data_IF_060659187113
#
_entry.id   IF_060659187113
#
_cell.length_a   1.000
_cell.length_b   1.000
_cell.length_c   1.000
_cell.angle_alpha   90.00
_cell.angle_beta   90.00
_cell.angle_gamma   90.00
#
_symmetry.space_group_name_H-M   'P 1'
#
loop_
_entity.id
_entity.type
_entity.pdbx_description
1 polymer ?
#
# COMPACT_ATOMS: atom_id res chain seq x y z
N UNK A 1 -21.62 7.73 29.44
CA UNK A 1 -22.39 6.20 28.74
C UNK A 1 -21.42 6.07 27.48
N UNK A 2 -20.16 5.15 27.81
CA UNK A 2 -19.63 4.70 26.72
C UNK A 2 -20.20 3.33 25.86
N UNK A 3 -20.41 4.28 24.67
CA UNK A 3 -21.29 3.59 23.29
C UNK A 3 -19.73 2.62 22.72
N UNK A 4 -20.12 1.21 23.71
CA UNK A 4 -19.04 0.56 23.08
C UNK A 4 -19.02 0.22 21.53
N UNK A 5 -18.14 0.58 21.08
CA UNK A 5 -17.78 0.40 19.75
C UNK A 5 -18.57 -0.86 19.01
N UNK A 6 -19.51 -0.70 18.58
CA UNK A 6 -19.96 -1.92 17.63
C UNK A 6 -18.92 -2.11 16.22
N UNK A 7 -19.05 -3.87 16.67
CA UNK A 7 -18.23 -4.09 15.86
C UNK A 7 -18.70 -4.69 14.39
N UNK A 8 -18.74 -3.37 13.48
CA UNK A 8 -19.78 -3.63 12.25
C UNK A 8 -18.60 -4.16 11.04
N UNK A 9 -18.78 -5.11 10.03
CA UNK A 9 -17.84 -5.37 9.19
C UNK A 9 -18.66 -4.99 7.66
N UNK A 10 -17.77 -4.70 6.59
CA UNK A 10 -18.49 -4.32 5.61
C UNK A 10 -17.95 -6.08 4.41
N UNK A 11 -18.61 -6.55 3.78
CA UNK A 11 -18.32 -7.59 2.78
C UNK A 11 -18.78 -7.05 0.83
N UNK A 12 -17.80 -6.30 0.13
CA UNK A 12 -18.55 -6.18 -0.48
C UNK A 12 -18.93 -7.42 -1.55
N UNK A 13 -19.55 -7.94 -3.01
CA UNK A 13 -19.97 -8.72 -3.38
C UNK A 13 -20.89 -8.60 -4.74
N UNK A 14 -20.20 -8.60 -6.00
CA UNK A 14 -20.71 -8.72 -7.20
C UNK A 14 -21.70 -10.03 -8.00
N UNK A 15 -22.00 -10.97 -6.57
CA UNK A 15 -22.98 -11.82 -7.21
C UNK A 15 -23.49 -11.97 -6.26
N UNK A 16 -24.52 -12.14 -5.91
CA UNK A 16 -25.93 -12.63 -6.57
C UNK A 16 -26.53 -11.78 -7.71
N UNK A 17 -25.98 -10.49 -6.59
CA UNK A 17 -27.35 -8.86 -6.89
C UNK A 17 -25.74 -7.73 -7.54
N UNK A 18 -25.46 -7.00 -8.41
CA UNK A 18 -24.80 -5.71 -8.87
C UNK A 18 -24.89 -4.94 -7.72
N UNK A 19 -23.49 -4.56 -7.85
CA UNK A 19 -23.47 -3.24 -6.19
C UNK A 19 -23.87 -3.61 -5.10
N UNK A 20 -23.78 -4.75 -4.72
CA UNK A 20 -24.51 -5.68 -3.36
C UNK A 20 -22.99 -5.29 -2.21
N UNK A 21 -23.57 -5.62 -0.98
CA UNK A 21 -22.47 -5.87 0.26
C UNK A 21 -23.22 -5.97 1.62
N UNK A 22 -22.62 -7.12 1.73
CA UNK A 22 -23.08 -7.05 2.89
C UNK A 22 -22.57 -6.46 4.64
N UNK A 23 -23.42 -6.46 5.34
CA UNK A 23 -23.19 -5.70 6.57
C UNK A 23 -23.63 -6.44 7.90
N UNK A 24 -22.36 -7.21 8.19
CA UNK A 24 -22.24 -7.52 9.58
C UNK A 24 -22.79 -6.96 10.97
N UNK A 25 -23.30 -6.78 11.29
CA UNK A 25 -23.65 -5.87 12.83
C UNK A 25 -23.53 -7.30 14.03
N UNK A 26 -22.61 -6.89 14.86
CA UNK A 26 -22.51 -8.13 15.78
C UNK A 26 -22.47 -9.66 14.95
N UNK A 27 -24.06 -10.22 14.98
CA UNK A 27 -24.41 -11.42 14.66
C UNK A 27 -24.78 -11.29 13.57
N UNK A 28 -25.63 -10.41 12.96
CA UNK A 28 -26.88 -10.02 12.29
C UNK A 28 -26.10 -9.42 11.17
N UNK A 29 -26.61 -10.49 9.79
CA UNK A 29 -26.03 -10.29 8.61
C UNK A 29 -27.23 -9.82 7.75
N UNK A 30 -26.80 -8.46 7.30
CA UNK A 30 -28.13 -7.84 6.65
C UNK A 30 -27.17 -7.23 4.66
N UNK A 31 -27.80 -8.02 3.77
CA UNK A 31 -27.44 -7.67 2.51
C UNK A 31 -28.47 -7.08 1.70
N UNK A 32 -27.61 -5.81 1.19
CA UNK A 32 -27.85 -4.32 0.89
C UNK A 32 -27.76 -4.59 -0.75
N UNK A 33 -28.10 -3.92 -1.83
CA UNK A 33 -27.98 -3.58 -2.97
C UNK A 33 -27.91 -2.14 -3.78
N UNK A 34 -26.60 -1.25 -4.00
CA UNK A 34 -27.09 -0.15 -4.17
C UNK A 34 -27.57 0.05 -6.02
N UNK A 35 -27.99 1.22 -6.04
CA UNK A 35 -28.94 1.09 -7.47
C UNK A 35 -27.27 1.66 -8.75
N UNK A 36 -26.56 1.98 -8.07
CA UNK A 36 -24.93 1.88 -9.04
C UNK A 36 -23.64 1.89 -7.89
N UNK A 37 -22.45 1.97 -8.45
CA UNK A 37 -21.16 1.66 -7.82
C UNK A 37 -20.84 2.63 -7.22
N UNK A 38 -21.14 3.81 -7.33
CA UNK A 38 -21.04 5.17 -6.50
C UNK A 38 -22.16 5.48 -5.47
N UNK A 39 -22.92 4.86 -5.52
CA UNK A 39 -24.12 4.83 -4.50
C UNK A 39 -23.99 3.84 -3.31
N UNK A 40 -23.37 2.44 -3.54
CA UNK A 40 -23.01 2.02 -3.03
C UNK A 40 -21.95 2.35 -2.44
N UNK A 41 -20.26 2.90 -3.33
CA UNK A 41 -19.29 3.09 -2.47
C UNK A 41 -19.47 4.49 -1.60
N UNK A 42 -20.83 5.51 -1.63
CA UNK A 42 -20.85 6.40 -0.89
C UNK A 42 -22.04 5.90 0.55
N UNK A 43 -22.85 5.05 0.22
CA UNK A 43 -23.33 4.47 1.38
C UNK A 43 -21.99 3.24 2.29
N UNK A 44 -21.19 2.72 1.57
CA UNK A 44 -19.39 2.34 2.44
C UNK A 44 -18.76 3.13 3.19
N UNK A 45 -18.51 4.53 2.19
CA UNK A 45 -17.99 5.31 2.98
C UNK A 45 -19.03 6.27 4.13
N UNK A 46 -20.09 6.29 4.28
CA UNK A 46 -20.85 6.71 5.27
C UNK A 46 -20.69 5.94 6.32
N UNK A 47 -20.96 4.48 5.97
CA UNK A 47 -20.59 3.27 7.32
C UNK A 47 -19.50 3.62 7.71
N UNK A 48 -18.19 3.29 7.26
CA UNK A 48 -17.38 3.81 7.79
C UNK A 48 -16.86 4.99 8.58
N UNK A 49 -17.54 5.99 8.15
CA UNK A 49 -17.01 7.62 8.36
C UNK A 49 -17.59 7.73 9.79
N UNK A 50 -18.95 7.04 9.84
CA UNK A 50 -19.93 7.45 10.81
C UNK A 50 -20.11 6.65 12.01
N UNK A 51 -19.71 4.90 11.60
CA UNK A 51 -19.63 3.90 12.53
C UNK A 51 -18.79 3.31 12.76
N UNK A 52 -17.79 3.34 12.04
CA UNK A 52 -16.42 2.64 12.14
C UNK A 52 -15.79 1.44 11.83
N UNK A 53 -17.10 1.42 10.52
CA UNK A 53 -17.08 -0.47 9.88
C UNK A 53 -16.06 -0.76 9.57
N UNK A 54 -15.33 -1.79 9.85
CA UNK A 54 -14.39 -2.10 8.93
C UNK A 54 -15.10 -2.81 7.59
N UNK A 55 -14.13 -2.73 6.55
CA UNK A 55 -14.18 -2.94 5.49
C UNK A 55 -13.26 -4.12 4.66
N UNK A 56 -14.17 -5.31 4.02
CA UNK A 56 -12.98 -6.74 3.73
C UNK A 56 -12.28 -6.50 2.64
N UNK A 57 -13.02 -5.64 2.18
CA UNK A 57 -11.89 -4.94 0.70
C UNK A 57 -11.11 -3.94 0.56
N UNK A 58 -10.03 -4.00 0.27
CA UNK A 58 -8.79 -2.85 0.18
C UNK A 58 -9.50 -1.70 -0.33
N UNK A 59 -9.20 -0.32 0.48
CA UNK A 59 -9.85 1.05 -0.02
C UNK A 59 -8.80 1.41 -0.76
N UNK A 60 -8.86 1.27 -2.05
CA UNK A 60 -8.32 1.73 -3.27
C UNK A 60 -9.05 3.39 -3.69
N UNK A 61 -8.98 4.36 -2.52
CA UNK A 61 -9.20 5.56 -3.39
C UNK A 61 -7.84 6.70 -3.43
N UNK A 62 -7.86 6.45 -5.25
CA UNK A 62 -7.04 7.52 -5.54
C UNK A 62 -7.26 8.95 -5.50
N UNK A 63 -7.00 9.94 -4.73
CA UNK A 63 -8.28 11.32 -4.89
C UNK A 63 -7.27 11.84 -6.50
N UNK A 64 -7.99 11.92 -7.46
CA UNK A 64 -7.63 12.69 -8.66
C UNK A 64 -7.62 13.91 -8.88
N UNK A 65 -7.73 14.69 -7.41
CA UNK A 65 -7.50 15.92 -7.52
C UNK A 65 -6.95 16.69 -7.46
N UNK A 66 -5.69 17.09 -8.20
CA UNK A 66 -4.33 16.90 -8.55
C UNK A 66 -4.48 18.55 -8.68
N UNK A 67 -5.47 19.36 -8.95
CA UNK A 67 -5.61 20.88 -8.71
C UNK A 67 -5.09 21.65 -7.55
N UNK A 68 -5.15 20.93 -6.46
CA UNK A 68 -5.05 21.27 -4.96
C UNK A 68 -3.68 21.85 -4.46
N UNK A 69 -2.66 21.41 -4.94
CA UNK A 69 -1.25 20.74 -4.38
C UNK A 69 0.00 21.39 -5.61
N UNK A 70 0.49 22.09 -6.25
CA UNK A 70 1.85 22.03 -6.83
C UNK A 70 3.31 21.78 -5.77
N UNK A 71 2.82 21.50 -5.13
CA UNK A 71 4.22 21.23 -4.49
C UNK A 71 4.94 19.72 -4.61
N UNK A 72 5.66 19.97 -6.10
CA UNK A 72 6.56 18.76 -5.98
C UNK A 72 8.02 18.89 -5.19
N UNK A 73 8.19 18.68 -4.11
CA UNK A 73 9.38 18.33 -3.45
C UNK A 73 10.49 18.33 -4.24
N UNK A 74 10.98 19.00 -4.82
CA UNK A 74 12.41 18.87 -5.29
C UNK A 74 13.79 19.31 -4.48
N UNK A 75 14.25 18.24 -4.38
CA UNK A 75 15.84 17.80 -3.31
C UNK A 75 16.65 19.24 -4.62
N UNK A 76 17.00 19.71 -3.52
CA UNK A 76 18.28 20.92 -4.08
C UNK A 76 19.46 20.54 -4.24
N UNK A 77 19.87 20.12 -5.52
CA UNK A 77 21.25 20.27 -5.81
C UNK A 77 21.26 21.51 -7.03
N UNK A 78 22.35 22.19 -6.90
CA UNK A 78 22.68 23.62 -7.82
C UNK A 78 23.18 22.90 -9.08
N UNK A 79 22.57 23.83 -10.28
CA UNK A 79 22.92 24.48 -11.13
C UNK A 79 22.55 24.58 -12.90
N UNK A 80 22.04 25.73 -13.37
CA UNK A 80 21.29 26.16 -14.75
C UNK A 80 21.11 25.49 -15.81
N UNK A 81 20.84 24.28 -16.71
CA UNK A 81 20.71 24.03 -17.82
C UNK A 81 19.86 25.07 -18.88
N UNK A 82 20.01 25.44 -20.04
CA UNK A 82 19.49 25.99 -20.40
C UNK A 82 18.17 25.16 -21.78
N UNK A 83 17.06 26.29 -22.23
CA UNK A 83 15.87 25.54 -22.30
C UNK A 83 16.23 24.73 -23.75
N UNK A 84 15.77 23.62 -24.22
CA UNK A 84 15.49 23.19 -25.79
C UNK A 84 14.34 23.62 -26.66
N UNK A 85 15.13 23.82 -28.22
CA UNK A 85 14.05 24.65 -29.03
C UNK A 85 12.83 23.65 -29.18
N UNK A 86 11.59 24.53 -29.61
CA UNK A 86 10.65 24.25 -30.03
C UNK A 86 10.97 23.55 -31.43
N UNK A 87 10.51 22.31 -31.96
CA UNK A 87 10.63 21.96 -33.40
C UNK A 87 9.01 20.71 -33.75
N UNK A 88 8.15 21.67 -34.37
CA UNK A 88 6.51 20.86 -34.66
C UNK A 88 6.77 19.96 -36.18
N UNK A 89 6.70 18.84 -36.05
CA UNK A 89 6.27 18.40 -37.58
C UNK A 89 5.41 17.05 -37.33
N UNK A 90 4.48 17.58 -37.32
CA UNK A 90 3.15 16.60 -38.08
C UNK A 90 3.89 15.70 -39.69
N UNK A 91 3.46 13.99 -38.91
CA UNK A 91 2.66 13.42 -40.13
C UNK A 91 2.09 12.10 -39.48
N UNK A 92 1.16 11.59 -40.03
CA UNK A 92 0.12 10.54 -39.29
C UNK A 92 0.88 9.29 -39.75
N UNK A 93 1.02 8.33 -38.94
CA UNK A 93 1.17 6.87 -38.91
C UNK A 93 -0.18 5.98 -38.15
N UNK A 94 -0.31 5.25 -39.17
CA UNK A 94 -1.16 4.26 -39.48
C UNK A 94 -1.88 3.27 -38.17
N UNK A 95 -3.00 3.37 -37.37
CA UNK A 95 -2.73 2.80 -36.64
C UNK A 95 -2.77 1.02 -36.90
N UNK A 96 -1.86 0.32 -36.24
CA UNK A 96 -2.03 -1.13 -36.35
C UNK A 96 -2.86 -1.55 -35.27
N UNK A 97 -3.77 -2.40 -36.01
CA UNK A 97 -4.85 -2.40 -34.65
C UNK A 97 -4.94 -3.45 -34.22
N UNK A 98 -3.91 -4.17 -33.94
CA UNK A 98 -3.72 -5.96 -33.56
C UNK A 98 -3.11 -5.92 -32.53
N UNK A 99 -2.84 -5.24 -30.91
CA UNK A 99 -2.58 -5.57 -29.94
C UNK A 99 -3.69 -5.31 -29.36
N UNK A 100 -3.90 -6.96 -28.37
CA UNK A 100 -4.70 -7.47 -27.76
C UNK A 100 -4.84 -6.76 -26.65
N UNK A 101 -5.56 -5.36 -26.54
CA UNK A 101 -5.83 -4.85 -25.27
C UNK A 101 -6.31 -5.78 -24.51
N UNK A 102 -5.97 -5.93 -23.26
CA UNK A 102 -6.92 -6.87 -22.58
C UNK A 102 -8.21 -5.71 -21.83
N UNK A 103 -9.34 -6.17 -22.64
CA UNK A 103 -10.77 -5.47 -22.21
C UNK A 103 -10.85 -5.26 -20.57
N UNK A 104 -10.55 -4.22 -19.66
CA UNK A 104 -10.91 -4.47 -18.12
C UNK A 104 -11.61 -4.93 -17.35
N UNK A 105 -12.94 -5.47 -18.15
CA UNK A 105 -14.05 -5.98 -18.11
C UNK A 105 -13.97 -7.80 -17.79
N UNK A 106 -13.03 -8.25 -18.70
CA UNK A 106 -12.90 -9.77 -19.18
C UNK A 106 -12.19 -9.93 -17.52
N UNK A 107 -11.41 -9.51 -16.87
CA UNK A 107 -11.05 -10.28 -15.56
C UNK A 107 -11.23 -9.65 -14.03
N UNK A 108 -12.02 -10.49 -13.56
CA UNK A 108 -12.79 -10.39 -12.05
C UNK A 108 -11.70 -9.66 -10.74
N UNK A 109 -12.47 -9.82 -9.97
CA UNK A 109 -11.48 -9.13 -8.33
C UNK A 109 -10.74 -10.40 -8.09
N UNK A 110 -9.37 -10.48 -7.27
CA UNK A 110 -8.60 -11.33 -6.47
C UNK A 110 -8.58 -11.22 -5.38
N UNK A 111 -8.96 -12.29 -4.82
CA UNK A 111 -8.65 -11.98 -3.22
C UNK A 111 -7.07 -13.10 -2.57
N UNK A 112 -6.41 -12.12 -1.83
CA UNK A 112 -5.61 -12.80 -1.30
C UNK A 112 -5.99 -13.71 -0.49
N UNK A 113 -5.27 -14.64 -0.26
CA UNK A 113 -5.79 -15.91 0.15
C UNK A 113 -5.49 -16.08 2.02
N UNK A 114 -4.43 -15.17 2.28
CA UNK A 114 -4.02 -15.45 3.88
C UNK A 114 -4.17 -14.09 4.66
N UNK A 115 -5.15 -13.17 4.05
CA UNK A 115 -5.43 -11.79 4.73
C UNK A 115 -7.07 -12.01 4.12
N UNK A 116 -7.86 -12.83 2.91
CA UNK A 116 -9.22 -12.74 2.94
C UNK A 116 -9.84 -11.21 2.36
N UNK A 117 -8.57 -10.55 1.80
CA UNK A 117 -8.48 -8.75 1.47
C UNK A 117 -8.58 -9.40 -0.48
N UNK A 118 -9.87 -8.32 -0.62
CA UNK A 118 -10.04 -8.71 -2.28
C UNK A 118 -9.90 -7.23 -2.52
N UNK A 119 -9.12 -7.22 -3.60
CA UNK A 119 -8.62 -6.00 -4.73
C UNK A 119 -9.21 -6.18 -5.85
N UNK A 120 -10.04 -5.09 -5.91
CA UNK A 120 -10.74 -4.73 -7.15
C UNK A 120 -9.96 -4.99 -8.76
N UNK A 121 -10.55 -5.65 -10.08
CA UNK A 121 -9.42 -5.22 -11.46
C UNK A 121 -9.21 -4.55 -12.07
N UNK A 122 -10.06 -3.45 -11.36
CA UNK A 122 -9.21 -2.09 -12.18
C UNK A 122 -9.56 -1.02 -10.76
N UNK A 123 -8.35 0.11 -11.16
CA UNK A 123 -8.34 1.08 -10.56
C UNK A 123 -9.29 1.96 -11.01
N UNK A 124 -9.98 2.61 -10.68
CA UNK A 124 -11.22 3.49 -11.23
C UNK A 124 -10.32 5.45 -11.37
N UNK A 125 -9.80 5.29 -10.52
CA UNK A 125 -8.91 6.45 -10.51
C UNK A 125 -7.85 6.79 -12.39
N UNK A 126 -7.22 5.37 -12.35
CA UNK A 126 -6.11 5.07 -13.50
C UNK A 126 -6.49 4.47 -14.22
N UNK A 127 -7.08 3.65 -14.61
CA UNK A 127 -7.73 2.61 -15.55
C UNK A 127 -6.68 1.16 -15.10
N UNK A 128 -6.09 1.12 -14.16
CA UNK A 128 -4.81 -0.02 -14.20
C UNK A 128 -5.46 -1.21 -13.48
N UNK A 129 -4.42 -2.02 -14.28
CA UNK A 129 -5.54 -3.51 -14.29
C UNK A 129 -4.87 -4.56 -13.44
N UNK A 130 -5.58 -5.09 -12.26
CA UNK A 130 -4.76 -6.09 -11.20
C UNK A 130 -4.38 -6.91 -12.24
N UNK A 131 -3.10 -7.22 -11.98
CA UNK A 131 -2.17 -8.22 -12.40
C UNK A 131 -1.62 -9.44 -11.77
N UNK A 132 -2.01 -9.27 -9.97
CA UNK A 132 -2.18 -10.23 -9.33
C UNK A 132 -2.01 -9.89 -7.81
N UNK A 133 -1.76 -10.97 -7.09
CA UNK A 133 -2.03 -10.10 -5.69
C UNK A 133 -0.75 -11.29 -4.55
N UNK A 134 -0.54 -10.73 -3.64
CA UNK A 134 0.20 -12.03 -2.24
C UNK A 134 0.22 -11.10 -0.92
N UNK A 135 0.63 -12.05 -0.05
CA UNK A 135 1.05 -11.58 1.15
C UNK A 135 2.75 -10.75 1.31
N UNK A 136 2.44 -9.49 2.00
CA UNK A 136 3.21 -9.28 2.66
C UNK A 136 4.12 -9.44 4.05
N UNK A 137 5.29 -10.59 3.93
CA UNK A 137 5.33 -11.51 4.92
C UNK A 137 6.85 -10.69 5.69
N UNK A 138 6.86 -10.57 6.76
CA UNK A 138 7.78 -10.13 7.33
C UNK A 138 8.01 -11.43 8.52
N UNK A 139 9.74 -11.20 9.07
CA UNK A 139 9.62 -11.74 10.40
C UNK A 139 9.89 -11.32 11.61
N UNK A 140 8.88 -11.84 12.14
CA UNK A 140 8.67 -10.43 13.49
C UNK A 140 9.20 -11.82 14.53
N UNK A 141 10.43 -11.91 15.10
CA UNK A 141 10.84 -12.78 16.24
C UNK A 141 11.56 -13.59 15.21
N UNK A 142 10.78 -15.03 15.55
CA UNK A 142 10.82 -16.64 15.13
C UNK A 142 9.87 -16.74 13.93
N UNK A 143 8.84 -16.41 13.87
CA UNK A 143 8.02 -16.39 12.89
C UNK A 143 8.03 -15.54 11.79
N UNK A 144 7.23 -16.04 10.30
CA UNK A 144 6.91 -14.98 9.19
C UNK A 144 5.64 -15.04 9.31
N UNK A 145 5.28 -13.67 9.19
CA UNK A 145 3.59 -13.66 9.84
C UNK A 145 3.75 -12.25 8.33
N UNK A 146 2.35 -12.89 7.77
CA UNK A 146 1.92 -11.87 6.46
C UNK A 146 1.21 -10.63 7.41
N UNK A 147 2.11 -9.77 7.63
CA UNK A 147 1.47 -8.09 7.72
C UNK A 147 0.60 -7.79 7.15
N UNK A 148 0.87 -7.73 5.42
CA UNK A 148 -0.07 -7.21 4.46
C UNK A 148 -0.72 -7.76 3.23
N UNK A 149 -1.64 -7.75 2.73
CA UNK A 149 -1.90 -8.12 1.45
C UNK A 149 -1.29 -6.97 0.30
N UNK A 150 -0.84 -7.69 -0.55
CA UNK A 150 -0.53 -6.59 -1.62
C UNK A 150 -0.96 -6.97 -3.08
N UNK A 151 -1.55 -5.73 -3.91
CA UNK A 151 -1.53 -5.88 -5.26
C UNK A 151 -0.50 -5.12 -5.96
N UNK A 152 -0.61 -5.57 -7.18
CA UNK A 152 0.25 -5.30 -8.20
C UNK A 152 -1.19 -4.42 -9.59
N UNK A 153 -1.11 -3.75 -10.15
CA UNK A 153 -1.84 -2.67 -10.69
C UNK A 153 -0.83 -2.52 -12.11
N UNK A 154 -0.96 -2.60 -13.34
CA UNK A 154 -0.25 -1.90 -14.31
C UNK A 154 -1.38 -1.40 -15.69
N UNK A 155 -0.34 -0.47 -15.88
CA UNK A 155 -1.06 0.58 -17.39
C UNK A 155 -1.27 -0.47 -18.60
N UNK A 156 -2.06 -1.22 -18.69
CA UNK A 156 -2.42 -2.42 -19.85
C UNK A 156 -2.26 -1.79 -21.02
N UNK A 157 -2.28 -0.32 -20.89
CA UNK A 157 -2.33 0.18 -22.49
C UNK A 157 -0.53 0.35 -22.86
N UNK A 158 -0.19 0.71 -22.22
CA UNK A 158 1.12 0.87 -22.01
C UNK A 158 2.20 0.07 -22.13
N UNK A 159 1.77 -1.12 -21.49
CA UNK A 159 2.51 -2.79 -21.87
C UNK A 159 2.62 -2.96 -23.67
N UNK A 160 3.90 -1.95 -23.81
CA UNK A 160 4.09 -2.45 -25.35
C UNK A 160 4.94 -3.35 -25.87
N UNK A 161 6.16 -3.94 -26.24
CA UNK A 161 6.64 -4.56 -26.95
C UNK A 161 7.30 -5.16 -25.93
N UNK A 162 7.48 -4.79 -25.01
CA UNK A 162 8.43 -4.64 -23.41
C UNK A 162 8.16 -6.04 -23.32
N UNK A 163 6.90 -7.25 -23.24
CA UNK A 163 7.37 -8.56 -22.76
C UNK A 163 7.18 -9.49 -24.12
N UNK A 164 7.85 -8.68 -25.34
CA UNK A 164 7.38 -9.87 -26.80
C UNK A 164 8.55 -11.49 -26.42
N UNK A 165 9.65 -11.24 -25.76
CA UNK A 165 10.29 -12.46 -25.37
C UNK A 165 9.55 -13.16 -24.57
N UNK A 166 8.37 -13.11 -24.22
CA UNK A 166 7.70 -14.22 -23.07
C UNK A 166 6.66 -14.52 -23.79
N UNK A 167 5.75 -13.41 -25.23
CA UNK A 167 4.68 -13.81 -24.89
C UNK A 167 4.85 -15.47 -25.72
N UNK A 168 3.11 -16.12 -25.49
CA UNK A 168 3.30 -17.21 -25.27
C UNK A 168 3.51 -18.17 -24.32
N UNK A 169 4.42 -17.97 -23.30
CA UNK A 169 4.61 -18.67 -22.16
C UNK A 169 3.76 -18.53 -21.05
N UNK A 170 4.01 -20.53 -20.74
CA UNK A 170 2.75 -20.00 -19.59
C UNK A 170 2.93 -19.41 -18.11
N UNK A 171 2.45 -19.08 -17.15
CA UNK A 171 2.46 -18.75 -15.83
C UNK A 171 3.15 -19.50 -15.23
N UNK A 172 3.64 -20.50 -15.22
CA UNK A 172 4.35 -21.37 -14.51
C UNK A 172 5.65 -21.46 -14.87
N UNK A 173 6.35 -21.28 -16.53
CA UNK A 173 7.91 -20.79 -17.02
C UNK A 173 7.74 -19.75 -16.36
N UNK A 174 7.48 -18.80 -15.82
CA UNK A 174 7.99 -16.96 -15.65
C UNK A 174 8.27 -17.25 -13.76
N UNK A 175 7.84 -18.44 -13.61
CA UNK A 175 8.29 -18.02 -11.77
C UNK A 175 9.46 -18.20 -11.25
N UNK A 176 10.43 -19.09 -12.22
CA UNK A 176 11.45 -19.11 -11.67
C UNK A 176 12.93 -18.44 -13.16
N UNK A 177 11.97 -17.60 -13.78
CA UNK A 177 12.92 -17.00 -15.21
C UNK A 177 13.37 -15.65 -14.91
N UNK A 178 14.72 -15.64 -13.99
CA UNK A 178 15.26 -14.05 -13.77
C UNK A 178 15.05 -13.02 -14.93
N UNK A 179 15.55 -13.29 -15.93
CA UNK A 179 15.11 -12.41 -17.20
C UNK A 179 14.13 -11.52 -17.79
N UNK A 180 12.42 -12.70 -17.03
CA UNK A 180 11.48 -12.25 -16.79
C UNK A 180 11.20 -11.05 -15.91
N UNK A 181 11.72 -11.10 -14.76
CA UNK A 181 11.52 -10.40 -13.76
C UNK A 181 12.94 -8.83 -13.98
N UNK A 182 14.08 -9.07 -14.02
CA UNK A 182 14.82 -8.38 -14.74
C UNK A 182 13.49 -7.34 -16.05
N UNK A 183 13.25 -7.80 -17.11
CA UNK A 183 12.01 -7.51 -17.91
C UNK A 183 11.64 -6.05 -16.98
N UNK A 184 10.54 -7.04 -16.23
CA UNK A 184 9.49 -6.38 -15.24
C UNK A 184 10.08 -5.35 -14.38
N UNK A 185 10.85 -5.32 -14.10
CA UNK A 185 11.95 -4.38 -13.31
C UNK A 185 12.13 -3.22 -13.80
N UNK A 186 12.96 -3.44 -15.38
CA UNK A 186 13.07 -2.45 -16.16
C UNK A 186 12.21 -1.64 -16.83
N UNK A 187 11.03 -2.23 -16.80
CA UNK A 187 10.07 -2.00 -18.08
C UNK A 187 9.65 -0.33 -17.54
N UNK A 188 8.84 0.79 -18.56
CA UNK A 188 8.50 2.04 -18.35
C UNK A 188 7.70 1.99 -18.77
N UNK A 189 6.37 1.53 -18.08
CA UNK A 189 4.75 1.69 -17.51
C UNK A 189 4.69 2.21 -15.95
N UNK A 190 3.64 2.52 -15.93
CA UNK A 190 2.86 3.07 -14.51
C UNK A 190 2.94 1.55 -14.00
N UNK A 191 2.97 1.30 -12.75
CA UNK A 191 3.48 0.75 -11.76
C UNK A 191 2.59 0.81 -10.33
N UNK A 192 1.58 0.38 -10.49
CA UNK A 192 0.45 0.95 -8.55
C UNK A 192 0.77 -0.34 -7.96
N UNK A 193 1.57 -0.80 -6.81
CA UNK A 193 1.20 -1.44 -5.46
C UNK A 193 0.31 -0.91 -4.62
N UNK A 194 -0.51 -1.94 -4.21
CA UNK A 194 -1.87 -1.40 -3.31
C UNK A 194 -1.07 -2.78 -1.88
N UNK A 195 -0.49 -1.71 -0.91
CA UNK A 195 -0.62 -2.69 0.27
C UNK A 195 -1.61 -2.16 1.37
N UNK A 196 -2.44 -3.57 1.69
CA UNK A 196 -3.67 -3.54 2.43
C UNK A 196 -4.02 -3.99 4.32
N UNK A 197 -3.94 -3.34 5.23
CA UNK A 197 -3.95 -3.93 6.55
C UNK A 197 -5.32 -5.46 6.51
N UNK A 198 -4.73 -6.29 7.05
CA UNK A 198 -6.51 -7.39 7.57
C UNK A 198 -6.90 -7.21 8.98
N UNK A 199 -5.35 -6.70 10.00
CA UNK A 199 -5.44 -6.40 11.22
C UNK A 199 -4.79 -5.13 11.01
N UNK A 200 -5.16 -4.36 12.12
CA UNK A 200 -4.52 -3.12 12.56
C UNK A 200 -2.95 -3.24 12.92
N UNK A 201 -1.83 -2.41 12.18
CA UNK A 201 -0.69 -2.19 11.93
C UNK A 201 -0.55 -0.47 12.41
N UNK A 202 0.42 -1.12 13.41
CA UNK A 202 0.73 0.15 14.40
C UNK A 202 1.50 1.36 13.29
N UNK A 203 1.68 2.40 13.53
CA UNK A 203 2.73 3.48 13.30
C UNK A 203 3.80 2.87 12.91
N UNK A 204 4.44 2.65 14.26
CA UNK A 204 5.71 1.82 14.48
C UNK A 204 6.08 0.57 13.96
N UNK A 205 5.06 -0.40 13.76
CA UNK A 205 5.37 -1.24 12.88
C UNK A 205 5.61 -1.44 11.35
N UNK A 206 4.19 -0.49 11.31
CA UNK A 206 4.20 -0.22 9.36
C UNK A 206 5.84 0.76 8.94
N UNK A 207 6.26 1.51 9.70
CA UNK A 207 7.50 2.59 9.27
C UNK A 207 8.74 1.85 9.39
N UNK A 208 8.93 0.94 10.78
CA UNK A 208 10.05 0.09 10.52
C UNK A 208 10.21 -1.52 9.92
N UNK A 209 8.61 -1.88 9.29
CA UNK A 209 8.52 -2.97 7.92
C UNK A 209 8.91 -2.26 7.00
N UNK A 210 8.63 -0.85 6.66
CA UNK A 210 9.41 0.14 5.62
C UNK A 210 10.45 0.27 5.52
N UNK A 211 11.13 0.27 6.48
CA UNK A 211 12.36 0.73 6.63
C UNK A 211 13.31 -0.46 6.72
N UNK A 212 12.96 -1.87 7.20
CA UNK A 212 13.91 -3.06 7.36
C UNK A 212 13.73 -3.49 5.87
N UNK A 213 13.02 -3.38 5.11
CA UNK A 213 12.80 -4.07 3.54
C UNK A 213 13.23 -3.12 2.16
N UNK A 214 12.71 -2.34 3.25
CA UNK A 214 13.72 -0.64 1.69
C UNK A 214 14.99 -0.31 2.11
N UNK A 215 15.41 0.12 2.90
CA UNK A 215 16.63 0.28 3.72
C UNK A 215 17.75 -0.73 3.04
N UNK A 216 17.76 -1.79 3.27
CA UNK A 216 19.30 -2.63 2.56
C UNK A 216 18.54 -2.32 1.13
N UNK A 217 18.11 -1.81 -0.04
CA UNK A 217 17.71 -1.86 -1.51
C UNK A 217 18.29 -0.61 -1.94
N UNK A 218 17.65 0.50 -1.05
CA UNK A 218 18.09 2.08 -1.20
C UNK A 218 19.21 2.39 -1.64
N UNK A 219 20.17 1.53 -0.60
CA UNK A 219 22.19 1.80 -0.13
C UNK A 219 21.97 3.28 0.38
N UNK A 220 23.05 3.60 0.35
CA UNK A 220 23.96 4.43 1.62
C UNK A 220 23.08 5.97 1.21
N UNK A 221 23.15 6.02 -0.63
CA UNK A 221 22.72 7.12 -1.10
C UNK A 221 22.22 8.65 -1.23
N UNK A 222 20.53 7.73 -1.17
CA UNK A 222 19.17 7.95 -1.25
C UNK A 222 18.71 7.12 0.20
N UNK A 223 19.23 7.66 0.88
CA UNK A 223 18.32 7.64 2.59
C UNK A 223 16.96 8.20 2.72
N UNK A 224 17.20 9.75 2.23
CA UNK A 224 16.92 10.90 2.53
C UNK A 224 15.19 10.24 2.05
N UNK A 225 15.26 10.04 0.36
CA UNK A 225 13.66 9.71 -0.16
C UNK A 225 13.06 8.43 0.49
N UNK A 226 13.49 7.74 1.84
CA UNK A 226 13.32 6.77 2.27
C UNK A 226 12.83 7.58 3.56
N UNK A 227 13.10 8.23 4.21
CA UNK A 227 13.26 9.11 5.29
C UNK A 227 12.04 10.06 4.86
N UNK A 228 11.59 10.53 3.56
CA UNK A 228 10.36 11.79 3.43
C UNK A 228 9.30 11.02 3.34
N UNK A 229 9.48 9.59 2.55
CA UNK A 229 8.32 8.72 2.50
C UNK A 229 7.85 8.61 3.98
N UNK A 230 8.38 8.33 4.37
CA UNK A 230 7.94 7.98 6.52
C UNK A 230 7.31 9.40 7.05
N UNK A 231 7.41 10.35 6.04
CA UNK A 231 6.49 11.48 7.22
C UNK A 231 5.24 11.76 6.50
N UNK A 232 5.16 10.97 5.37
CA UNK A 232 3.57 10.58 5.26
C UNK A 232 3.09 9.84 6.00
N UNK A 233 4.23 8.90 6.49
CA UNK A 233 2.94 7.86 7.92
C UNK A 233 2.79 8.59 8.88
N UNK A 234 2.09 9.30 9.02
CA UNK A 234 1.48 9.86 9.92
C UNK A 234 0.70 9.25 11.53
N UNK A 235 -0.37 7.86 10.88
CA UNK A 235 -0.89 6.25 11.69
C UNK A 235 -0.82 6.04 11.65
N UNK A 236 -1.62 4.79 12.25
CA UNK A 236 -1.60 3.32 12.13
C UNK A 236 -2.51 3.07 11.13
N UNK A 237 -2.26 1.97 10.01
CA UNK A 237 -3.26 1.37 9.31
C UNK A 237 -4.08 0.25 9.54
N UNK A 238 -5.47 0.79 10.07
CA UNK A 238 -6.63 -0.55 10.43
C UNK A 238 -7.05 -1.23 9.33
N UNK A 239 -7.57 -1.94 9.59
CA UNK A 239 -8.47 -3.23 8.51
C UNK A 239 -9.04 -2.68 7.93
N UNK A 240 -8.39 -2.89 6.57
CA UNK A 240 -9.28 -2.35 5.39
C UNK A 240 -8.84 -0.69 4.70
N UNK A 241 -7.75 -0.25 5.58
CA UNK A 241 -6.97 0.97 5.48
C UNK A 241 -6.30 0.41 4.36
N UNK A 242 -5.53 0.99 3.37
CA UNK A 242 -4.43 0.96 2.07
C UNK A 242 -3.45 2.20 2.11
N UNK A 243 -2.33 1.55 1.77
CA UNK A 243 -1.06 2.27 1.75
C UNK A 243 -0.87 1.86 -0.09
N UNK A 244 -0.82 2.95 -0.87
CA UNK A 244 -0.54 3.18 -2.34
C UNK A 244 0.70 3.63 -2.79
N UNK A 245 1.33 3.20 -3.38
CA UNK A 245 2.47 3.32 -4.28
C UNK A 245 2.08 3.52 -5.84
N UNK A 246 2.45 4.26 -6.37
CA UNK A 246 2.28 4.32 -8.15
C UNK A 246 3.24 5.06 -8.39
N UNK A 247 3.97 4.15 -9.31
CA UNK A 247 5.55 4.32 -9.91
C UNK A 247 5.03 4.95 -11.50
N UNK A 248 5.71 6.21 -11.96
CA UNK A 248 5.55 6.41 -12.87
C UNK A 248 6.38 5.89 -13.83
N UNK A 249 5.93 6.23 -15.16
CA UNK A 249 6.50 5.46 -16.13
C UNK A 249 8.16 5.47 -16.44
N UNK A 250 8.39 6.61 -16.17
CA UNK A 250 9.95 7.12 -15.90
C UNK A 250 10.91 6.69 -14.58
N UNK A 251 10.02 6.39 -13.90
CA UNK A 251 10.43 5.95 -12.31
C UNK A 251 11.40 6.57 -11.75
N UNK A 252 11.05 7.86 -11.81
CA UNK A 252 11.76 9.14 -11.29
C UNK A 252 10.54 9.65 -9.78
N UNK A 253 9.05 9.41 -10.49
CA UNK A 253 8.58 9.97 -9.32
C UNK A 253 7.57 8.56 -9.02
N UNK A 254 7.25 8.95 -7.53
CA UNK A 254 6.44 8.25 -6.71
C UNK A 254 5.10 8.67 -6.51
N UNK A 255 4.02 8.32 -6.53
CA UNK A 255 2.65 8.99 -6.21
C UNK A 255 2.49 8.00 -4.97
N UNK A 256 2.15 8.61 -3.81
CA UNK A 256 1.89 7.66 -2.24
C UNK A 256 0.47 8.31 -1.65
N UNK A 257 0.05 7.34 -1.68
CA UNK A 257 -1.55 7.50 -0.92
C UNK A 257 -1.72 7.07 -0.07
N UNK A 258 -1.96 7.76 1.52
CA UNK A 258 -2.03 6.67 2.86
C UNK A 258 -3.06 6.74 3.45
N UNK A 259 -4.19 6.18 3.64
CA UNK A 259 -5.25 5.89 4.22
C UNK A 259 -6.55 6.60 3.40
N UNK A 260 -6.17 6.66 2.45
CA UNK A 260 -7.29 7.70 1.27
C UNK A 260 -6.98 9.03 0.42
N UNK A 261 -5.69 9.20 1.74
CA UNK A 261 -5.17 10.48 1.13
C UNK A 261 -4.43 10.44 0.53
N UNK A 262 -4.13 11.60 -0.49
CA UNK A 262 -3.21 11.56 -1.28
C UNK A 262 -2.29 12.48 -1.21
N UNK A 263 -0.96 12.01 -1.07
CA UNK A 263 0.00 13.55 -0.66
C UNK A 263 1.05 13.73 -1.83
N UNK A 264 1.75 14.86 -1.87
CA UNK A 264 2.25 15.17 -2.58
C UNK A 264 3.71 13.92 -3.00
N UNK A 265 3.26 14.22 -4.89
CA UNK A 265 4.35 13.33 -5.39
C UNK A 265 5.65 13.72 -5.27
N UNK A 266 7.11 12.14 -4.93
CA UNK A 266 7.99 12.30 -4.12
C UNK A 266 9.01 12.11 -5.51
N UNK A 267 10.39 12.94 -5.77
CA UNK A 267 10.96 12.61 -6.95
C UNK A 267 12.11 11.29 -6.09
N UNK A 268 11.85 10.33 -6.07
CA UNK A 268 12.37 9.37 -5.69
C UNK A 268 12.60 7.81 -6.39
N UNK A 269 13.89 8.35 -7.15
CA UNK A 269 14.34 7.23 -7.95
C UNK A 269 15.13 6.14 -7.69
N UNK A 270 15.55 6.08 -5.86
CA UNK A 270 15.88 5.03 -5.14
C UNK A 270 14.63 4.04 -4.89
N UNK A 271 13.33 4.67 -4.31
CA UNK A 271 11.94 4.17 -4.06
C UNK A 271 11.38 3.52 -5.00
N UNK A 272 11.45 4.49 -6.44
CA UNK A 272 10.53 3.49 -7.47
C UNK A 272 11.31 2.48 -8.15
N UNK A 273 12.58 1.79 -8.11
CA UNK A 273 13.46 0.88 -8.15
C UNK A 273 12.57 -0.14 -7.01
N UNK A 274 13.16 -0.05 -5.96
CA UNK A 274 12.99 -0.29 -4.55
C UNK A 274 11.90 -1.58 -4.58
N UNK A 275 10.69 -0.61 -4.28
CA UNK A 275 9.57 -0.87 -3.88
C UNK A 275 9.43 -2.26 -5.15
N UNK A 276 9.18 -2.30 -6.50
CA UNK A 276 9.30 -3.45 -7.06
C UNK A 276 10.22 -4.64 -6.53
N UNK A 277 11.23 -4.01 -6.07
CA UNK A 277 12.46 -4.96 -5.88
C UNK A 277 12.57 -5.94 -4.66
N UNK A 278 11.22 -5.56 -3.96
CA UNK A 278 10.51 -5.73 -2.73
C UNK A 278 10.44 -7.30 -2.81
N UNK A 279 9.81 -7.32 -4.10
CA UNK A 279 9.20 -8.90 -4.73
C UNK A 279 9.66 -9.37 -5.91
N UNK A 280 10.36 -8.71 -6.87
CA UNK A 280 10.98 -9.28 -8.36
C UNK A 280 12.44 -9.31 -8.04
N UNK A 281 13.08 -9.17 -7.04
CA UNK A 281 14.25 -9.13 -7.06
C UNK A 281 14.74 -10.51 -6.76
N UNK A 282 16.07 -11.10 -7.26
CA UNK A 282 16.74 -11.90 -6.88
C UNK A 282 16.72 -12.65 -5.46
N UNK A 283 16.79 -11.75 -4.65
CA UNK A 283 17.12 -12.15 -3.14
C UNK A 283 15.83 -11.72 -2.68
N UNK A 284 14.72 -11.70 -3.16
CA UNK A 284 13.62 -11.13 -2.46
C UNK A 284 13.12 -12.41 -1.47
N UNK A 285 12.89 -12.16 0.17
CA UNK A 285 12.36 -12.78 0.57
C UNK A 285 10.30 -13.33 0.54
N UNK A 286 9.93 -11.98 -0.61
CA UNK A 286 8.46 -12.52 -0.82
C UNK A 286 8.06 -13.71 -1.80
N UNK A 287 8.50 -14.58 -1.64
CA UNK A 287 8.42 -15.79 -2.55
C UNK A 287 7.03 -16.14 -3.32
N UNK A 288 6.14 -15.97 -2.24
CA UNK A 288 4.41 -15.95 -2.44
C UNK A 288 3.85 -15.29 -3.11
N UNK A 289 4.35 -13.92 -2.48
CA UNK A 289 3.88 -12.98 -3.33
C UNK A 289 4.99 -12.45 -4.81
N UNK A 290 5.47 -12.61 -4.83
CA UNK A 290 6.29 -12.73 -6.12
C UNK A 290 6.33 -13.39 -7.43
N UNK A 291 5.35 -14.75 -6.89
CA UNK A 291 4.46 -15.45 -7.86
C UNK A 291 3.17 -15.22 -8.07
N UNK A 292 2.10 -15.02 -6.71
CA UNK A 292 0.70 -14.25 -6.97
C UNK A 292 0.79 -13.16 -7.73
N UNK A 293 1.84 -12.07 -7.58
CA UNK A 293 1.74 -10.51 -8.36
C UNK A 293 1.63 -10.43 -10.16
N UNK A 294 1.95 -11.47 -10.34
CA UNK A 294 2.16 -12.26 -11.79
C UNK A 294 1.14 -12.63 -12.44
N UNK A 295 0.50 -13.28 -11.43
CA UNK A 295 -0.77 -14.49 -11.96
C UNK A 295 -1.36 -14.19 -13.05
N UNK A 296 -1.73 -13.22 -13.89
CA UNK A 296 -2.15 -12.61 -15.12
C UNK A 296 -1.17 -11.46 -16.19
N UNK A 297 -0.28 -11.81 -15.39
CA UNK A 297 1.00 -11.63 -16.57
C UNK A 297 0.74 -11.77 -17.97
N UNK A 298 0.57 -13.49 -18.12
CA UNK A 298 0.21 -14.38 -19.69
C UNK A 298 -1.42 -13.63 -20.32
N UNK A 299 -1.61 -12.89 -19.35
CA UNK A 299 -3.26 -12.32 -20.28
C UNK A 299 -2.78 -11.24 -21.28
N UNK A 300 -1.48 -10.52 -21.14
CA UNK A 300 -1.47 -9.43 -21.53
C UNK A 300 -0.82 -9.87 -23.26
N UNK A 301 -0.76 -11.49 -23.40
CA UNK A 301 -0.63 -11.28 -24.54
C UNK A 301 -1.45 -12.85 -25.05
N UNK A 302 -2.70 -12.54 -24.68
CA UNK A 302 -3.79 -13.72 -25.29
C UNK A 302 -4.06 -14.92 -25.15
N UNK A 303 -3.29 -15.25 -23.70
CA UNK A 303 -3.54 -16.60 -22.72
C UNK A 303 -4.61 -16.18 -21.76
N UNK A 304 -5.97 -16.10 -22.22
CA UNK A 304 -7.21 -15.92 -21.44
C UNK A 304 -7.48 -17.05 -20.51
N UNK A 305 -8.05 -16.67 -19.75
CA UNK A 305 -7.75 -18.09 -18.36
C UNK A 305 -8.85 -18.75 -19.05
N UNK A 306 -8.79 -20.15 -18.79
CA UNK A 306 -9.46 -21.29 -19.23
C UNK A 306 -10.85 -20.98 -18.30
N UNK A 307 -12.03 -20.93 -18.96
CA UNK A 307 -12.82 -20.68 -18.16
C UNK A 307 -13.30 -21.77 -17.06
N UNK A 308 -13.23 -21.72 -15.81
CA UNK A 308 -13.88 -22.51 -15.10
C UNK A 308 -15.28 -22.67 -15.28
N UNK A 309 -15.45 -24.08 -16.15
CA UNK A 309 -16.72 -24.83 -16.18
C UNK A 309 -16.25 -25.20 -14.60
N UNK A 310 -17.05 -25.12 -13.27
CA UNK A 310 -17.14 -25.12 -12.24
C UNK A 310 -15.85 -24.61 -11.17
N UNK A 311 -16.36 -23.98 -10.26
CA UNK A 311 -15.09 -23.56 -9.17
C UNK A 311 -15.27 -24.78 -8.66
N UNK A 312 -13.78 -25.61 -8.70
CA UNK A 312 -13.54 -26.60 -7.64
C UNK A 312 -12.48 -26.10 -6.43
N UNK A 313 -13.52 -26.11 -5.66
CA UNK A 313 -12.29 -25.59 -4.32
C UNK A 313 -10.62 -25.98 -4.01
N UNK A 314 -10.31 -26.82 -4.93
CA UNK A 314 -9.24 -27.70 -4.46
C UNK A 314 -7.80 -27.78 -4.49
N UNK A 315 -7.47 -26.69 -5.67
CA UNK A 315 -6.63 -25.98 -6.31
C UNK A 315 -5.98 -24.70 -6.02
N UNK A 316 -5.64 -24.70 -4.77
CA UNK A 316 -4.53 -23.83 -3.54
C UNK A 316 -4.65 -24.43 -2.39
N UNK A 317 -4.81 -25.34 -1.84
CA UNK A 317 -4.29 -25.78 -0.43
C UNK A 317 -2.70 -25.97 -0.33
N UNK A 318 -2.32 -24.37 -0.30
CA UNK A 318 -0.71 -24.41 0.15
C UNK A 318 -0.98 -25.41 1.91
N UNK A 319 -0.23 -25.97 2.04
CA UNK A 319 0.04 -26.37 3.47
C UNK A 319 0.61 -25.52 4.08
N UNK A 320 0.26 -25.09 4.75
CA UNK A 320 0.98 -24.44 5.85
C UNK A 320 1.63 -25.28 6.91
N UNK A 321 2.91 -25.09 7.54
CA UNK A 321 3.32 -25.79 8.58
C UNK A 321 1.90 -26.25 9.73
N UNK A 322 1.93 -27.20 10.47
CA UNK A 322 1.00 -27.74 11.51
C UNK A 322 0.56 -26.59 12.82
N UNK A 323 1.61 -25.54 12.54
CA UNK A 323 1.66 -24.71 13.73
C UNK A 323 1.18 -23.41 13.88
N UNK A 324 0.36 -23.59 13.05
CA UNK A 324 -0.40 -22.48 12.56
C UNK A 324 -2.11 -22.51 13.70
N UNK A 325 -2.09 -22.59 14.98
CA UNK A 325 -3.05 -22.80 15.60
C UNK A 325 -3.40 -21.18 16.04
N UNK A 326 -3.79 -20.43 15.66
CA UNK A 326 -4.13 -18.76 16.26
C UNK A 326 -4.99 -18.91 17.44
N UNK A 327 -4.26 -18.45 18.01
CA UNK A 327 -4.57 -18.19 19.53
C UNK A 327 -5.11 -16.67 19.57
N UNK A 328 -6.51 -16.74 19.38
CA UNK A 328 -6.97 -15.45 19.37
C UNK A 328 -7.57 -15.22 20.42
N UNK A 329 -6.19 -14.35 21.53
CA UNK A 329 -6.43 -14.02 22.95
C UNK A 329 -4.97 -13.12 22.87
N UNK A 330 -4.92 -11.91 22.34
CA UNK A 330 -4.59 -10.82 23.28
C UNK A 330 -4.83 -9.70 22.48
N UNK A 331 -6.30 -8.98 22.76
CA UNK A 331 -6.30 -7.60 22.44
C UNK A 331 -5.90 -6.94 23.74
N UNK A 332 -4.98 -5.96 23.46
CA UNK A 332 -4.27 -4.86 24.34
C UNK A 332 -4.46 -4.03 23.25
N UNK A 333 -5.30 -3.64 23.52
CA UNK A 333 -5.72 -1.95 23.93
C UNK A 333 -4.31 -0.83 24.31
N UNK A 334 -3.60 -0.59 23.49
CA UNK A 334 -2.58 0.40 23.65
C UNK A 334 -3.46 1.66 23.41
N UNK A 335 -3.86 1.73 24.55
CA UNK A 335 -4.68 3.45 24.21
C UNK A 335 -3.41 4.36 24.01
N UNK A 336 -4.49 4.94 23.07
CA UNK A 336 -3.22 5.80 22.05
C UNK A 336 -3.26 7.55 23.57
N UNK A 337 -2.05 7.35 24.33
CA UNK A 337 -1.68 8.62 25.10
C UNK A 337 -2.06 9.83 24.17
N UNK A 338 -2.83 10.94 24.54
CA UNK A 338 -3.00 11.88 23.09
C UNK A 338 -1.45 12.68 23.64
N UNK A 339 -0.93 13.21 22.66
CA UNK A 339 -0.17 14.15 22.42
C UNK A 339 -0.27 15.70 23.18
N UNK A 340 -0.45 15.63 24.35
CA UNK A 340 -1.46 17.10 25.03
C UNK A 340 0.21 18.25 24.45
N UNK A 341 0.19 19.10 23.75
CA UNK A 341 1.60 19.85 23.39
C UNK A 341 0.88 21.11 24.22
N UNK A 342 0.96 20.86 25.90
CA UNK A 342 1.05 22.43 26.41
C UNK A 342 2.33 22.98 26.64
N UNK A 343 2.58 23.92 25.94
CA UNK A 343 3.73 25.19 26.17
C UNK A 343 3.72 25.87 27.00
N UNK A 344 4.08 25.44 28.73
CA UNK A 344 4.35 26.49 29.97
C UNK A 344 5.28 26.92 29.87
N UNK A 345 5.35 28.33 29.70
CA UNK A 345 6.34 28.87 30.10
C UNK A 345 6.47 29.41 31.24
N UNK A 346 6.84 28.84 32.60
CA UNK A 346 6.64 30.03 33.89
C UNK A 346 7.94 29.87 34.85
N UNK A 347 8.66 30.77 34.62
CA UNK A 347 8.98 31.83 35.60
C UNK A 347 9.54 31.28 37.22
N UNK A 348 10.99 31.24 37.04
CA UNK A 348 11.61 30.49 38.48
C UNK A 348 10.95 31.67 39.31
N UNK A 349 10.04 31.52 40.43
CA UNK A 349 10.10 32.14 41.58
C UNK A 349 10.60 31.67 42.94
N UNK A 350 11.23 32.21 43.68
CA UNK A 350 12.29 31.25 44.59
C UNK A 350 11.30 31.07 45.91
N UNK A 351 11.55 29.98 46.80
CA UNK A 351 10.56 29.77 47.72
C UNK A 351 12.04 30.26 48.99
N UNK A 352 10.79 31.02 49.92
CA UNK A 352 11.19 31.86 50.87
C UNK A 352 11.15 31.03 51.51
N UNK A 353 11.87 31.32 52.87
CA UNK A 353 11.94 31.61 54.33
C UNK A 353 12.76 30.29 55.49
N UNK A 354 12.62 30.45 56.76
CA UNK A 354 12.95 31.60 57.87
C UNK A 354 13.57 31.08 58.82
N UNK A 355 14.24 32.03 59.41
CA UNK A 355 14.04 31.49 60.78
C UNK A 355 15.52 31.77 61.59
N UNK A 356 16.18 32.98 61.92
CA UNK A 356 17.04 33.10 63.25
C UNK A 356 18.27 32.62 63.60
N UNK A 357 19.20 34.10 63.88
CA UNK A 357 20.19 34.46 64.74
C UNK A 357 20.56 33.39 65.58
N UNK A 358 22.36 33.59 65.22
CA UNK A 358 23.24 33.73 66.26
C UNK A 358 24.24 34.37 66.15
N UNK A 359 24.79 35.18 67.01
CA UNK A 359 26.09 36.35 66.89
C UNK A 359 27.27 35.77 66.74
N UNK A 360 28.31 36.40 66.43
CA UNK A 360 29.61 36.62 66.32
C UNK A 360 30.46 35.59 66.68
N UNK A 361 32.11 35.95 66.39
CA UNK A 361 33.35 35.76 66.46
C UNK A 361 33.92 34.38 65.78
N UNK A 362 35.26 34.84 65.01
CA UNK A 362 36.62 34.48 65.44
C UNK A 362 37.37 33.39 64.58
N UNK A 363 37.72 33.98 63.58
CA UNK A 363 39.27 33.03 63.31
C UNK A 363 39.67 31.55 62.96
N UNK A 364 40.53 31.96 62.01
CA UNK A 364 41.11 30.07 61.68
C UNK A 364 41.47 29.26 60.76
N UNK A 365 41.63 29.42 59.41
CA UNK A 365 42.60 28.63 58.91
C UNK A 365 43.46 28.02 59.75
N UNK A 366 44.02 26.99 59.51
CA UNK A 366 43.92 25.65 58.68
C UNK A 366 44.35 24.50 59.25
N UNK A 367 43.90 23.50 58.24
CA UNK A 367 45.24 22.33 57.39
C UNK A 367 44.76 21.71 56.43
#
# INVERSE_FOLDING_TARGET
MMVGAMDISIRLFEAPKPFGFELRVRDEKLFFAADSDNDRDRWVDALVAHWGASLDQASVNISTDRDRNPALLRFTATEPQPAPPALSSTHPVEEDDDAPLILPTVLGPLIETASTIQFPSVLKATGDVLMGVGPFIRRVRWTYEPILAVALYIDSTAVSTTFDAFRGRSLASLYDDPSFYSCLLDSRFRKTFVFSCRKRLSRSALTTALHDELRPRIGSGAVDELVELMTFVDKSLRKGESMICTIHPDATLLDFHFKGLSHPSLVAPALCRCIPALFFDANSIQTHAKRGLIERMPYLWGLLPAFPTSFSPRSCRISLPKDFETDDECDQEEEDEGEDERDDDEEEEEEDGDGTNNDDDDDMVPF
#
